data_IF_432933709783
#
_entry.id   IF_432933709783
#
_cell.length_a   1.000
_cell.length_b   1.000
_cell.length_c   1.000
_cell.angle_alpha   90.00
_cell.angle_beta   90.00
_cell.angle_gamma   90.00
#
_symmetry.space_group_name_H-M   'P 1'
#
loop_
_entity.id
_entity.type
_entity.pdbx_description
1 polymer ?
#
# COMPACT_ATOMS: atom_id res chain seq x y z
N UNK A 1 -10.15 4.20 -14.67
CA UNK A 1 -8.74 4.20 -15.47
C UNK A 1 -7.82 4.02 -13.97
N UNK A 2 -7.13 4.74 -13.16
CA UNK A 2 -6.33 4.97 -12.26
C UNK A 2 -6.82 3.93 -11.38
N UNK A 3 -7.40 3.62 -11.09
CA UNK A 3 -8.26 2.13 -10.48
C UNK A 3 -8.02 0.90 -10.60
N UNK A 4 -7.98 0.60 -11.85
CA UNK A 4 -7.83 -0.77 -12.96
C UNK A 4 -6.76 -1.23 -12.59
N UNK A 5 -5.84 -2.01 -12.48
CA UNK A 5 -4.61 -2.98 -12.51
C UNK A 5 -3.50 -2.40 -13.66
N UNK A 6 -3.89 -2.47 -14.50
CA UNK A 6 -3.19 -2.53 -15.98
C UNK A 6 -2.36 -0.94 -16.17
N UNK A 7 -3.03 0.26 -15.53
CA UNK A 7 -2.00 0.85 -15.03
C UNK A 7 -1.12 1.48 -14.01
N UNK A 8 -0.91 0.02 -13.27
CA UNK A 8 0.08 0.17 -12.16
C UNK A 8 0.14 1.40 -11.40
N UNK A 9 -1.09 1.94 -11.31
CA UNK A 9 -1.17 3.27 -10.57
C UNK A 9 -0.27 2.59 -8.94
N UNK A 10 0.44 3.17 -8.32
CA UNK A 10 1.08 3.63 -7.03
C UNK A 10 -0.09 3.57 -6.13
N UNK A 11 0.11 2.38 -4.75
CA UNK A 11 -0.54 2.88 -3.67
C UNK A 11 0.12 2.49 -2.50
N UNK A 12 0.78 3.73 -1.49
CA UNK A 12 1.48 3.46 -0.97
C UNK A 12 0.66 3.97 0.57
N UNK A 13 1.23 2.33 1.59
CA UNK A 13 0.12 1.61 2.98
C UNK A 13 0.98 1.82 3.55
N UNK A 14 0.98 3.04 4.90
CA UNK A 14 1.40 2.41 6.20
C UNK A 14 0.60 1.19 6.99
N UNK A 15 1.40 0.16 7.19
CA UNK A 15 0.88 -1.05 7.87
C UNK A 15 1.38 -1.16 9.25
N UNK A 16 0.99 -1.02 10.42
CA UNK A 16 1.35 -1.77 11.57
C UNK A 16 0.83 -2.90 12.06
N UNK A 17 2.73 -4.24 11.94
CA UNK A 17 1.75 -5.15 11.80
C UNK A 17 2.72 -5.55 13.54
N UNK A 18 1.52 -6.65 13.57
CA UNK A 18 1.91 -7.35 15.20
C UNK A 18 3.44 -8.18 15.27
N UNK A 19 4.60 -7.64 15.50
CA UNK A 19 5.36 -7.96 16.59
C UNK A 19 6.65 -7.73 15.24
N UNK A 20 7.62 -8.02 15.12
CA UNK A 20 8.71 -7.43 14.39
C UNK A 20 9.06 -8.44 12.86
N UNK A 21 8.93 -7.73 11.74
CA UNK A 21 8.79 -8.30 10.72
C UNK A 21 10.53 -9.01 10.50
N UNK A 22 10.55 -10.28 9.99
CA UNK A 22 12.30 -10.80 9.72
C UNK A 22 12.60 -10.54 8.15
N UNK A 23 13.37 -10.54 7.88
CA UNK A 23 13.79 -10.47 6.70
C UNK A 23 13.36 -11.21 5.60
N UNK A 24 12.68 -12.74 6.05
CA UNK A 24 12.25 -13.81 5.00
C UNK A 24 10.52 -13.09 4.47
N UNK A 25 10.13 -12.88 5.80
CA UNK A 25 8.86 -11.99 5.98
C UNK A 25 8.56 -11.14 4.54
N UNK A 26 9.64 -10.20 4.89
CA UNK A 26 9.84 -9.23 3.85
C UNK A 26 9.95 -9.61 2.03
N UNK A 27 10.92 -10.53 2.16
CA UNK A 27 11.05 -11.13 0.77
C UNK A 27 9.98 -11.20 0.43
N UNK A 28 9.15 -12.44 1.21
CA UNK A 28 7.95 -13.23 0.81
C UNK A 28 6.62 -11.67 -0.01
N UNK A 29 6.81 -11.09 0.82
CA UNK A 29 5.55 -10.18 0.95
C UNK A 29 6.41 -9.45 -0.76
N UNK A 30 7.92 -8.68 -1.45
CA UNK A 30 7.99 -8.32 -2.27
C UNK A 30 7.91 -9.39 -3.70
N UNK A 31 8.25 -10.71 -3.19
CA UNK A 31 7.72 -11.35 -4.33
C UNK A 31 6.67 -11.65 -4.21
N UNK A 32 5.09 -11.43 -3.74
CA UNK A 32 3.99 -11.92 -4.05
C UNK A 32 3.91 -12.89 -3.49
N UNK A 33 2.75 -13.12 -2.47
CA UNK A 33 2.27 -14.31 -1.91
C UNK A 33 0.79 -15.09 -2.85
N UNK A 34 0.28 -16.49 -2.20
CA UNK A 34 -0.66 -16.62 -3.00
C UNK A 34 -1.55 -16.63 -1.95
N UNK A 35 -2.72 -15.89 -2.69
CA UNK A 35 -4.30 -15.72 -1.85
C UNK A 35 -5.20 -16.50 -2.57
N UNK A 36 -6.34 -16.54 -1.99
CA UNK A 36 -7.79 -17.40 -2.57
C UNK A 36 -8.37 -17.30 -3.66
N UNK A 37 -7.51 -16.20 -4.19
CA UNK A 37 -8.10 -15.18 -5.54
C UNK A 37 -6.80 -15.67 -6.54
N UNK A 38 -5.89 -15.97 -6.17
CA UNK A 38 -4.90 -16.35 -6.77
C UNK A 38 -3.69 -15.59 -6.47
N UNK A 39 -2.14 -15.46 -7.22
CA UNK A 39 -1.01 -14.86 -6.70
C UNK A 39 -1.07 -13.55 -6.86
N UNK A 40 -0.51 -12.80 -6.01
CA UNK A 40 -0.55 -11.41 -6.36
C UNK A 40 0.72 -10.99 -6.89
N UNK A 41 0.81 -9.61 -7.55
CA UNK A 41 1.53 -8.65 -8.10
C UNK A 41 2.85 -8.89 -7.19
N UNK A 42 3.78 -8.39 -7.50
CA UNK A 42 4.83 -7.79 -7.01
C UNK A 42 5.03 -6.81 -5.80
N UNK A 43 5.22 -6.85 -4.74
CA UNK A 43 5.19 -5.61 -4.02
C UNK A 43 6.40 -4.81 -3.51
N UNK A 44 6.43 -3.69 -3.21
CA UNK A 44 7.48 -3.08 -2.25
C UNK A 44 7.35 -3.27 -1.07
N UNK A 45 8.04 -3.76 -0.12
CA UNK A 45 7.80 -3.81 1.65
C UNK A 45 9.36 -3.59 2.32
N UNK A 46 8.69 -2.61 3.09
CA UNK A 46 10.11 -2.35 4.01
C UNK A 46 9.88 -1.71 5.41
N UNK A 47 10.73 -1.74 6.23
CA UNK A 47 10.49 -1.34 7.82
C UNK A 47 10.33 0.05 7.11
N UNK A 48 10.18 0.55 8.63
CA UNK A 48 10.04 2.14 8.68
C UNK A 48 10.44 2.46 9.99
N UNK A 49 9.71 1.22 11.44
CA UNK A 49 10.06 1.36 12.23
C UNK A 49 9.66 -0.09 13.03
N UNK A 50 11.05 -0.70 13.95
CA UNK A 50 10.51 -1.43 14.70
C UNK A 50 9.97 -1.50 15.62
N UNK A 51 9.59 -1.91 16.50
CA UNK A 51 8.84 -2.11 17.64
C UNK A 51 8.60 -3.75 18.14
N UNK A 52 8.45 -3.58 19.77
CA UNK A 52 8.26 -5.18 20.37
C UNK A 52 7.26 -5.67 20.00
N UNK A 53 5.71 -4.79 20.15
CA UNK A 53 4.63 -4.98 20.40
C UNK A 53 4.33 -4.90 19.02
N UNK A 54 4.59 -3.93 18.20
CA UNK A 54 3.99 -3.77 16.80
C UNK A 54 5.48 -2.98 16.49
N UNK A 55 5.29 -2.94 15.09
CA UNK A 55 6.17 -2.75 14.18
C UNK A 55 5.51 -1.88 12.70
N UNK A 56 6.31 -0.52 12.64
CA UNK A 56 5.43 -0.27 11.30
C UNK A 56 6.46 -0.81 9.90
N UNK A 57 5.30 -1.16 8.75
CA UNK A 57 6.20 -1.34 7.47
C UNK A 57 5.19 -0.30 6.90
N UNK A 58 6.03 0.40 5.66
CA UNK A 58 5.48 0.81 4.53
C UNK A 58 5.30 -0.37 3.11
N UNK A 59 4.46 -0.77 2.52
CA UNK A 59 3.93 -1.52 1.30
C UNK A 59 3.64 -0.90 0.18
N UNK A 60 3.76 -0.54 -0.85
CA UNK A 60 3.75 -0.47 -2.20
C UNK A 60 2.94 -1.28 -2.80
N UNK A 61 1.40 -0.86 -3.63
CA UNK A 61 1.00 -2.11 -4.15
C UNK A 61 0.69 -0.91 -5.49
N UNK A 62 0.88 -1.79 -6.60
CA UNK A 62 0.12 -1.70 -8.02
C UNK A 62 -1.31 -2.10 -8.69
N UNK A 63 -1.41 -3.31 -7.55
CA UNK A 63 -3.14 -3.64 -8.19
C UNK A 63 -3.78 -3.26 -6.69
N UNK A 64 -5.28 -3.77 -6.53
CA UNK A 64 -5.70 -3.12 -5.82
C UNK A 64 -7.45 -4.23 -5.42
N UNK A 65 -6.35 -5.70 -4.35
CA UNK A 65 -7.82 -6.68 -4.43
C UNK A 65 -8.73 -6.42 -3.21
N UNK A 66 -9.52 -7.18 -3.18
CA UNK A 66 -10.30 -7.05 -1.61
C UNK A 66 -9.17 -7.14 -0.36
N UNK A 67 -9.18 -6.41 0.07
CA UNK A 67 -8.40 -6.46 1.63
C UNK A 67 -7.04 -7.24 1.47
N UNK A 68 -6.18 -6.19 0.54
CA UNK A 68 -4.92 -7.10 -0.38
C UNK A 68 -3.87 -7.23 0.75
N UNK A 69 -3.54 -5.63 1.32
CA UNK A 69 -2.56 -5.60 2.15
C UNK A 69 -2.61 -6.70 3.31
N UNK A 70 -3.98 -6.31 4.00
CA UNK A 70 -4.33 -7.29 4.98
C UNK A 70 -3.84 -8.84 4.59
N UNK A 71 -4.63 -9.23 4.07
CA UNK A 71 -4.14 -11.08 3.08
C UNK A 71 -2.92 -10.88 3.41
N UNK A 72 -2.18 -10.29 2.15
CA UNK A 72 -0.60 -10.44 2.26
C UNK A 72 0.17 -10.32 3.27
N UNK A 73 0.26 -9.94 3.98
CA UNK A 73 0.57 -9.70 5.65
C UNK A 73 0.17 -10.81 6.63
N UNK A 74 -1.28 -11.44 6.32
CA UNK A 74 -1.58 -12.51 7.44
C UNK A 74 -1.37 -14.02 5.83
N UNK A 75 -0.68 -14.07 5.10
CA UNK A 75 -0.52 -15.02 4.36
C UNK A 75 1.50 -15.65 4.91
N UNK A 76 1.83 -14.08 5.34
CA UNK A 76 3.49 -14.23 5.76
C UNK A 76 3.77 -14.22 7.19
N UNK A 77 2.61 -14.22 8.47
CA UNK A 77 2.71 -14.25 9.52
C UNK A 77 3.05 -13.01 10.40
N UNK A 78 2.24 -12.01 9.51
CA UNK A 78 2.03 -10.74 10.06
C UNK A 78 0.60 -9.93 9.98
N UNK A 79 0.03 -10.15 10.93
CA UNK A 79 -1.61 -9.45 11.46
C UNK A 79 -1.19 -8.21 11.17
N UNK A 80 -2.35 -7.58 10.41
CA UNK A 80 -2.21 -5.47 10.60
C UNK A 80 -3.04 -5.32 11.59
N UNK A 81 -2.79 -4.50 12.40
CA UNK A 81 -3.14 -4.08 13.70
C UNK A 81 -4.10 -2.92 13.52
N UNK A 82 -3.02 -1.85 11.88
CA UNK A 82 -3.66 -0.67 11.74
C UNK A 82 -3.51 -0.30 10.13
N UNK A 83 -4.19 -0.31 9.58
CA UNK A 83 -3.57 0.38 7.74
C UNK A 83 -3.99 1.77 7.72
N UNK A 84 -2.83 2.31 7.08
CA UNK A 84 -3.34 3.75 6.19
C UNK A 84 -2.48 4.14 4.77
N UNK A 85 -3.58 4.69 3.75
CA UNK A 85 -3.52 4.74 2.66
C UNK A 85 -2.71 6.27 2.37
N UNK A 86 -1.45 6.15 2.60
CA UNK A 86 -0.94 7.46 2.73
C UNK A 86 -0.52 8.62 1.16
N UNK A 87 -0.33 7.37 0.51
CA UNK A 87 -0.55 8.26 -1.32
C UNK A 87 -0.98 7.23 -1.99
N UNK A 88 -1.48 7.39 -2.99
CA UNK A 88 -2.37 7.31 -4.18
C UNK A 88 -2.15 8.29 -5.19
N UNK A 89 -1.05 7.83 -6.07
CA UNK A 89 -1.35 8.00 -7.88
C UNK A 89 -0.06 9.33 -7.85
N UNK A 90 0.84 9.76 -6.97
CA UNK A 90 1.61 10.50 -6.61
C UNK A 90 0.87 11.66 -5.23
N UNK A 91 -0.37 11.66 -5.01
CA UNK A 91 -1.66 12.82 -4.27
C UNK A 91 -0.97 11.81 -2.58
N UNK A 92 -0.68 13.53 -2.12
CA UNK A 92 -0.58 13.01 -0.44
C UNK A 92 -1.36 13.43 0.41
N UNK A 93 -1.53 13.50 1.36
CA UNK A 93 -2.84 14.17 2.55
C UNK A 93 -1.78 14.89 3.64
N UNK A 94 -0.71 15.50 2.65
CA UNK A 94 0.17 16.98 3.61
C UNK A 94 -0.93 17.69 4.18
N UNK A 95 -1.67 18.43 5.29
CA UNK A 95 -1.71 19.37 5.37
C UNK A 95 -3.33 19.17 5.55
N UNK A 96 -3.94 18.21 5.16
CA UNK A 96 -5.39 17.75 5.18
C UNK A 96 -5.93 16.63 6.77
N UNK A 97 -6.65 17.55 7.39
CA UNK A 97 -7.07 16.65 8.67
C UNK A 97 -8.15 15.64 8.49
N UNK A 98 -8.14 14.35 9.02
CA UNK A 98 -8.84 13.09 9.54
C UNK A 98 -10.37 13.98 9.10
N UNK A 99 -10.89 13.30 8.31
CA UNK A 99 -12.48 13.37 7.88
C UNK A 99 -12.59 14.72 6.91
N UNK A 100 -11.42 15.37 6.63
CA UNK A 100 -11.66 16.52 5.55
C UNK A 100 -11.36 16.26 4.14
N UNK A 101 -11.60 16.73 3.18
CA UNK A 101 -11.45 16.77 2.12
C UNK A 101 -10.85 18.07 1.26
N UNK A 102 -10.44 18.36 -0.30
CA UNK A 102 -10.25 19.63 -0.71
C UNK A 102 -10.62 19.48 -2.10
N UNK A 103 -10.45 20.03 -2.83
CA UNK A 103 -9.98 19.84 -4.42
C UNK A 103 -8.79 19.83 -4.39
N UNK A 104 -8.82 19.03 -5.75
CA UNK A 104 -7.36 18.64 -6.17
C UNK A 104 -6.48 20.38 -6.84
N UNK A 105 -5.84 20.25 -7.03
CA UNK A 105 -4.88 21.34 -8.00
C UNK A 105 -5.28 21.28 -9.29
N UNK A 106 -5.13 22.58 -10.52
CA UNK A 106 -5.02 21.43 -11.78
C UNK A 106 -3.09 20.97 -12.45
N UNK A 107 -2.54 21.35 -11.43
CA UNK A 107 -1.37 20.12 -11.71
C UNK A 107 -1.61 18.66 -11.18
N UNK A 108 -2.12 18.91 -10.13
CA UNK A 108 -2.75 17.40 -9.39
C UNK A 108 -3.51 16.63 -10.74
N UNK A 109 -4.28 17.24 -11.08
CA UNK A 109 -5.35 16.75 -12.30
C UNK A 109 -4.73 16.49 -13.63
N UNK A 110 -3.31 17.18 -14.01
CA UNK A 110 -3.00 16.77 -15.13
C UNK A 110 -2.09 15.68 -15.14
N UNK A 111 -1.24 15.55 -13.77
CA UNK A 111 -0.55 14.73 -13.46
C UNK A 111 -1.34 13.14 -13.74
N UNK A 112 -2.49 13.31 -13.17
CA UNK A 112 -3.56 12.36 -12.82
C UNK A 112 -4.06 11.77 -14.38
N UNK A 113 -4.38 12.83 -15.40
CA UNK A 113 -4.70 12.41 -16.72
C UNK A 113 -3.35 11.87 -17.14
N UNK A 114 -2.53 12.24 -17.19
CA UNK A 114 -1.53 11.57 -17.75
C UNK A 114 -1.17 10.29 -17.01
N UNK A 115 -1.16 9.96 -16.38
CA UNK A 115 -0.50 8.40 -15.38
C UNK A 115 -2.40 7.60 -16.25
N UNK A 116 -3.49 8.19 -16.48
CA UNK A 116 -4.64 7.38 -16.51
C UNK A 116 -4.73 7.47 -18.44
N UNK A 117 -3.39 8.03 -18.75
CA UNK A 117 -3.41 8.18 -20.68
C UNK A 117 -4.50 8.56 -21.10
N UNK A 118 -4.71 10.06 -20.56
CA UNK A 118 -5.70 11.05 -21.01
C UNK A 118 -5.11 12.51 -21.63
#
# INVERSE_FOLDING_TARGET
>A
RLAHPSFGVPKVYDVDVVGSPSPAQLTELRAGVELEDGPTAPAEARIVRRGTRVSRIEVTLHEGRKHQVKRMCAAVGLPVEHLHRRRYAGLRLVGLPQGQWRELTPDEVAELQRLAGL
#
